data_IF_766379213819
#
_entry.id   IF_766379213819
#
_cell.length_a   1.000
_cell.length_b   1.000
_cell.length_c   1.000
_cell.angle_alpha   90.00
_cell.angle_beta   90.00
_cell.angle_gamma   90.00
#
_symmetry.space_group_name_H-M   'P 1'
#
loop_
_entity.id
_entity.type
_entity.pdbx_description
1 polymer ?
#
# COMPACT_ATOMS: atom_id res chain seq x y z
N UNK A 1 27.92 -27.60 -52.53
CA UNK A 1 27.96 -26.35 -51.21
C UNK A 1 26.77 -25.86 -51.74
N UNK A 2 25.01 -26.26 -50.83
CA UNK A 2 24.20 -25.41 -51.21
C UNK A 2 23.93 -25.33 -49.83
N UNK A 3 23.56 -23.87 -49.50
CA UNK A 3 23.37 -23.34 -48.15
C UNK A 3 21.97 -23.20 -48.46
N UNK A 4 21.05 -23.52 -47.73
CA UNK A 4 19.80 -22.89 -47.85
C UNK A 4 19.24 -22.03 -47.05
N UNK A 5 18.98 -20.94 -47.17
CA UNK A 5 18.54 -19.90 -46.37
C UNK A 5 17.19 -20.24 -46.02
N UNK A 6 17.10 -20.89 -44.54
CA UNK A 6 15.37 -21.35 -43.72
C UNK A 6 15.25 -19.76 -43.34
N UNK A 7 14.32 -19.31 -44.42
CA UNK A 7 13.21 -17.89 -43.98
C UNK A 7 12.46 -18.39 -42.75
N UNK A 8 12.57 -18.29 -41.49
CA UNK A 8 11.79 -18.14 -40.71
C UNK A 8 10.90 -17.17 -40.84
N UNK A 9 9.76 -17.76 -40.54
CA UNK A 9 8.34 -17.19 -41.12
C UNK A 9 7.52 -16.68 -39.61
N UNK A 10 8.36 -15.61 -39.30
CA UNK A 10 8.25 -14.49 -38.22
C UNK A 10 6.76 -14.32 -38.33
N UNK A 11 5.36 -14.26 -37.75
CA UNK A 11 4.07 -13.81 -38.08
C UNK A 11 4.40 -12.57 -37.21
N UNK A 12 3.42 -11.47 -37.52
CA UNK A 12 3.16 -10.74 -37.11
C UNK A 12 2.16 -10.36 -35.88
N UNK A 13 2.19 -9.58 -34.75
CA UNK A 13 1.15 -9.51 -33.50
C UNK A 13 -0.13 -9.75 -33.90
N UNK A 14 -0.36 -9.41 -34.89
CA UNK A 14 -2.10 -9.08 -35.50
C UNK A 14 -1.88 -10.64 -36.04
N UNK A 15 -1.45 -10.99 -37.01
CA UNK A 15 -1.63 -12.01 -37.14
C UNK A 15 -1.96 -12.81 -36.45
N UNK A 16 -0.67 -13.47 -35.32
CA UNK A 16 -0.97 -14.12 -34.51
C UNK A 16 -2.46 -14.07 -33.40
N UNK A 17 -2.31 -13.20 -33.28
CA UNK A 17 -3.83 -12.41 -32.40
C UNK A 17 -5.29 -12.98 -33.61
N UNK A 18 -5.22 -12.88 -34.74
CA UNK A 18 -6.45 -13.20 -35.59
C UNK A 18 -6.37 -14.59 -35.97
N UNK A 19 -5.07 -15.78 -35.76
CA UNK A 19 -5.03 -16.83 -35.81
C UNK A 19 -5.26 -17.70 -34.60
N UNK A 20 -5.14 -16.92 -33.18
CA UNK A 20 -5.63 -17.30 -32.14
C UNK A 20 -7.24 -17.09 -32.05
N UNK A 21 -7.79 -16.21 -32.12
CA UNK A 21 -9.04 -16.22 -32.66
C UNK A 21 -9.52 -16.67 -33.07
N UNK A 22 -9.30 -17.38 -33.76
CA UNK A 22 -10.04 -18.29 -35.37
C UNK A 22 -9.89 -19.55 -34.69
N UNK A 23 -9.02 -19.90 -33.79
CA UNK A 23 -8.74 -21.38 -33.25
C UNK A 23 -8.27 -21.95 -33.99
N UNK A 24 -7.24 -22.03 -34.96
CA UNK A 24 -6.13 -22.37 -36.01
C UNK A 24 -5.78 -23.58 -35.70
N UNK A 25 -5.90 -24.51 -36.26
CA UNK A 25 -4.91 -25.84 -35.87
C UNK A 25 -3.68 -25.65 -36.37
N UNK A 26 -2.56 -24.43 -36.82
CA UNK A 26 -1.29 -24.42 -37.41
C UNK A 26 -0.61 -23.56 -35.84
N UNK A 27 -1.24 -23.62 -35.31
CA UNK A 27 -1.19 -22.60 -33.49
C UNK A 27 -0.97 -23.64 -32.87
N UNK A 28 0.15 -23.51 -32.11
CA UNK A 28 0.21 -24.41 -31.13
C UNK A 28 0.84 -24.21 -29.48
N UNK A 29 0.14 -24.06 -28.25
CA UNK A 29 0.36 -23.50 -26.94
C UNK A 29 1.17 -24.83 -26.20
N UNK A 30 2.65 -24.37 -26.19
CA UNK A 30 3.22 -24.57 -24.87
C UNK A 30 4.35 -24.30 -24.28
N UNK A 31 4.67 -25.20 -22.71
CA UNK A 31 5.25 -23.92 -21.91
C UNK A 31 7.39 -24.58 -22.51
N UNK A 32 7.60 -23.18 -22.26
CA UNK A 32 9.24 -22.90 -22.58
C UNK A 32 10.16 -24.25 -21.83
N UNK A 33 10.72 -24.92 -22.26
CA UNK A 33 11.70 -25.86 -21.94
C UNK A 33 12.49 -25.55 -20.82
N UNK A 34 12.54 -25.50 -19.76
CA UNK A 34 13.56 -25.25 -18.67
C UNK A 34 13.36 -24.40 -17.89
N UNK A 35 12.13 -23.71 -17.94
CA UNK A 35 11.90 -22.30 -17.05
C UNK A 35 11.19 -22.90 -16.17
N UNK A 36 11.15 -22.61 -14.79
CA UNK A 36 10.48 -23.02 -13.50
C UNK A 36 9.82 -22.28 -12.89
N UNK A 37 9.70 -20.97 -13.86
CA UNK A 37 9.05 -20.09 -13.01
C UNK A 37 7.14 -19.92 -12.84
N UNK A 38 6.94 -19.54 -11.04
CA UNK A 38 5.22 -19.96 -11.23
C UNK A 38 4.55 -18.98 -12.51
N UNK A 39 5.15 -18.35 -12.76
CA UNK A 39 4.65 -17.27 -14.08
C UNK A 39 3.98 -18.30 -15.35
N UNK A 40 4.56 -19.42 -15.42
CA UNK A 40 4.05 -19.99 -16.55
C UNK A 40 2.73 -21.18 -16.34
N UNK A 41 2.30 -20.78 -14.97
CA UNK A 41 0.82 -21.39 -15.07
C UNK A 41 -0.22 -20.87 -15.75
N UNK A 42 -0.12 -19.79 -16.10
CA UNK A 42 -1.31 -18.90 -16.39
C UNK A 42 -0.84 -18.34 -18.06
N UNK A 43 0.33 -18.90 -18.72
CA UNK A 43 0.47 -17.83 -19.99
C UNK A 43 1.28 -19.39 -20.73
N UNK A 44 1.76 -19.57 -21.95
CA UNK A 44 2.48 -20.39 -22.60
C UNK A 44 2.66 -19.80 -23.99
N UNK A 45 4.00 -20.18 -24.07
CA UNK A 45 4.59 -19.97 -25.36
C UNK A 45 4.02 -20.39 -26.94
N UNK A 46 3.89 -19.66 -27.78
CA UNK A 46 3.16 -19.54 -29.05
C UNK A 46 3.82 -20.20 -29.94
N UNK A 47 3.68 -21.43 -30.71
CA UNK A 47 5.01 -22.16 -31.45
C UNK A 47 3.24 -22.02 -32.70
N UNK A 48 4.33 -21.46 -34.28
CA UNK A 48 3.24 -21.39 -35.50
C UNK A 48 4.04 -22.77 -36.35
N UNK A 49 3.17 -23.57 -36.90
CA UNK A 49 3.96 -25.16 -37.45
C UNK A 49 5.54 -25.54 -36.65
N UNK A 50 5.20 -25.22 -35.34
CA UNK A 50 6.49 -25.95 -34.61
C UNK A 50 7.89 -25.26 -34.09
N UNK A 51 7.12 -23.57 -35.03
CA UNK A 51 8.41 -22.68 -35.03
C UNK A 51 7.87 -21.70 -33.63
N UNK A 52 8.95 -21.56 -32.76
CA UNK A 52 8.77 -20.98 -31.67
C UNK A 52 8.63 -19.22 -32.05
N UNK A 53 7.68 -18.32 -31.30
CA UNK A 53 7.40 -16.86 -32.33
C UNK A 53 7.71 -16.28 -30.33
N UNK A 54 8.19 -15.22 -30.86
CA UNK A 54 8.51 -14.04 -29.83
C UNK A 54 7.44 -13.54 -29.08
N UNK A 55 5.91 -14.52 -29.03
CA UNK A 55 4.83 -14.49 -28.60
C UNK A 55 4.29 -15.56 -27.25
N UNK A 56 3.88 -14.77 -26.13
CA UNK A 56 3.31 -15.98 -25.08
C UNK A 56 1.34 -15.12 -25.19
N UNK A 57 0.80 -16.53 -24.55
CA UNK A 57 -0.81 -16.01 -24.77
C UNK A 57 -0.99 -16.33 -23.66
N UNK A 58 -1.65 -15.45 -22.52
CA UNK A 58 -2.37 -15.24 -21.18
C UNK A 58 -3.55 -16.30 -21.62
N UNK A 59 -3.80 -17.23 -20.86
CA UNK A 59 -4.53 -18.29 -20.86
C UNK A 59 -5.83 -17.98 -20.09
N UNK A 60 -5.78 -17.27 -19.32
CA UNK A 60 -7.20 -16.25 -18.88
C UNK A 60 -7.90 -16.00 -19.90
N UNK A 61 -7.22 -14.71 -20.88
CA UNK A 61 -7.71 -13.83 -21.19
C UNK A 61 -7.61 -13.96 -22.54
N UNK A 62 -7.01 -14.69 -23.14
CA UNK A 62 -6.49 -14.92 -24.47
C UNK A 62 -6.17 -13.51 -24.96
N UNK A 63 -5.06 -13.09 -24.80
CA UNK A 63 -4.12 -11.75 -25.44
C UNK A 63 -2.79 -11.98 -25.61
N UNK A 64 -2.31 -12.28 -26.51
CA UNK A 64 -0.97 -12.21 -27.02
C UNK A 64 -0.20 -11.18 -26.80
N UNK A 65 0.74 -11.43 -25.96
CA UNK A 65 1.93 -10.54 -25.77
C UNK A 65 3.28 -10.71 -26.03
N UNK A 66 4.11 -9.72 -26.45
CA UNK A 66 5.67 -10.02 -27.06
C UNK A 66 5.95 -10.04 -25.91
N UNK A 67 6.70 -11.10 -26.17
CA UNK A 67 7.75 -11.53 -25.37
C UNK A 67 8.99 -12.45 -26.01
N UNK A 68 9.84 -11.51 -25.41
CA UNK A 68 11.56 -12.12 -25.74
C UNK A 68 12.39 -12.57 -24.63
N UNK A 69 13.29 -13.44 -24.58
CA UNK A 69 14.09 -14.01 -23.69
C UNK A 69 14.90 -13.00 -22.57
N UNK A 70 15.42 -11.71 -23.19
CA UNK A 70 15.65 -10.47 -22.76
C UNK A 70 14.98 -10.12 -21.90
N UNK A 71 13.29 -9.64 -21.99
CA UNK A 71 12.60 -9.01 -21.46
C UNK A 71 12.06 -9.56 -20.04
N UNK A 72 12.34 -11.39 -19.90
CA UNK A 72 12.01 -11.96 -18.86
C UNK A 72 10.75 -12.36 -18.53
N UNK A 73 10.71 -12.29 -17.46
CA UNK A 73 9.25 -12.32 -16.55
C UNK A 73 8.37 -10.81 -16.74
N UNK A 74 8.98 -9.75 -16.65
CA UNK A 74 8.30 -8.12 -16.95
C UNK A 74 6.70 -8.56 -17.61
N UNK A 75 7.42 -8.96 -18.68
CA UNK A 75 5.89 -8.78 -19.61
C UNK A 75 4.38 -9.19 -19.03
N UNK A 76 4.84 -10.71 -18.22
CA UNK A 76 4.17 -11.31 -17.43
C UNK A 76 3.21 -10.80 -15.92
N UNK A 77 4.29 -9.95 -15.66
CA UNK A 77 4.23 -9.34 -14.38
C UNK A 77 3.33 -7.84 -14.85
N UNK A 78 3.39 -6.92 -16.28
CA UNK A 78 2.77 -5.87 -16.12
C UNK A 78 1.30 -6.12 -17.00
N UNK A 79 1.00 -7.40 -17.43
CA UNK A 79 0.01 -7.68 -17.69
C UNK A 79 -0.64 -8.31 -16.41
N UNK A 80 -1.78 -7.09 -16.25
CA UNK A 80 -2.85 -7.06 -15.17
C UNK A 80 -3.98 -8.24 -15.39
N UNK A 81 -3.28 -9.00 -15.96
CA UNK A 81 -4.67 -10.42 -15.40
C UNK A 81 -5.57 -10.14 -14.35
N UNK A 82 -6.84 -10.20 -14.67
CA UNK A 82 -7.40 -9.74 -13.29
C UNK A 82 -7.04 -11.10 -12.11
N UNK A 83 -6.33 -10.42 -11.07
CA UNK A 83 -6.30 -10.62 -10.10
C UNK A 83 -7.18 -11.85 -9.59
N UNK A 84 -7.12 -12.75 -10.23
CA UNK A 84 -7.99 -14.17 -9.63
C UNK A 84 -7.79 -14.35 -8.48
N UNK A 85 -8.57 -14.12 -7.70
CA UNK A 85 -8.78 -14.76 -5.95
C UNK A 85 -8.23 -15.87 -6.04
N UNK A 86 -7.06 -16.35 -5.72
CA UNK A 86 -7.09 -17.67 -4.77
C UNK A 86 -8.12 -18.50 -3.95
N UNK A 87 -8.55 -19.21 -4.53
CA UNK A 87 -9.18 -19.82 -3.80
C UNK A 87 -8.94 -20.55 -2.75
N UNK A 88 -8.83 -20.40 -1.53
CA UNK A 88 -8.59 -20.98 -0.83
C UNK A 88 -7.53 -22.25 -0.66
N UNK A 89 -6.77 -21.96 -0.05
CA UNK A 89 -5.37 -21.95 1.05
C UNK A 89 -4.76 -21.35 1.82
N UNK A 90 -4.86 -20.89 3.09
CA UNK A 90 -3.89 -20.19 3.62
C UNK A 90 -2.51 -20.37 3.43
N UNK A 91 -1.13 -19.11 2.93
CA UNK A 91 -0.21 -18.96 3.16
C UNK A 91 -0.29 -17.75 4.40
N UNK A 92 0.74 -18.42 5.26
CA UNK A 92 1.34 -17.21 6.04
C UNK A 92 1.92 -15.64 5.48
N UNK A 93 1.44 -14.74 5.93
CA UNK A 93 1.51 -13.21 5.39
C UNK A 93 3.16 -13.05 5.70
N UNK A 94 3.82 -13.12 5.04
CA UNK A 94 5.66 -12.24 5.20
C UNK A 94 5.03 -11.34 4.28
N UNK A 95 5.07 -10.34 5.00
CA UNK A 95 5.05 -8.84 4.23
C UNK A 95 6.30 -8.79 3.66
N UNK A 96 6.20 -8.02 2.39
CA UNK A 96 7.33 -8.22 1.08
C UNK A 96 7.71 -6.75 2.31
N UNK A 97 9.04 -6.63 2.05
CA UNK A 97 9.72 -5.02 2.46
C UNK A 97 9.00 -4.07 1.86
N UNK A 98 8.70 -3.94 0.69
CA UNK A 98 7.77 -3.08 -0.21
C UNK A 98 6.80 -2.48 0.73
N UNK A 99 6.20 -3.40 1.33
CA UNK A 99 4.90 -2.69 2.52
C UNK A 99 5.52 -1.93 3.15
N UNK A 100 6.56 -1.59 3.46
CA UNK A 100 7.54 -0.79 4.91
C UNK A 100 7.58 0.52 4.24
N UNK A 101 7.81 0.76 2.65
CA UNK A 101 8.05 1.70 1.87
C UNK A 101 6.76 1.89 1.33
N UNK A 102 5.91 1.64 1.55
CA UNK A 102 4.55 2.46 1.35
C UNK A 102 4.62 3.51 1.86
N UNK A 103 5.10 4.70 1.00
CA UNK A 103 5.05 6.52 1.14
C UNK A 103 3.61 6.59 1.41
N UNK A 104 3.15 7.41 2.14
CA UNK A 104 1.59 7.44 1.94
C UNK A 104 1.27 8.12 0.93
N UNK A 105 0.09 7.67 0.37
CA UNK A 105 -0.54 7.99 -0.56
C UNK A 105 -0.96 9.34 -0.95
N UNK A 106 -0.04 9.83 -2.27
CA UNK A 106 -0.27 11.68 -1.96
C UNK A 106 -1.17 11.97 -2.46
N UNK A 107 -1.98 13.25 -2.44
CA UNK A 107 -2.86 14.01 -2.85
C UNK A 107 -4.60 13.75 -2.76
N UNK A 108 -5.09 12.89 -3.34
CA UNK A 108 -6.51 13.23 -2.96
C UNK A 108 -7.68 12.60 -1.86
N UNK A 109 -7.09 12.38 -0.80
CA UNK A 109 -7.65 11.76 0.21
C UNK A 109 -7.35 12.53 1.27
N UNK A 110 -6.40 13.20 1.07
CA UNK A 110 -5.83 14.03 2.21
C UNK A 110 -6.63 15.53 2.23
N UNK A 111 -7.10 15.89 1.43
CA UNK A 111 -7.88 17.46 1.42
C UNK A 111 -9.65 17.19 1.97
N UNK A 112 -10.09 15.56 1.33
CA UNK A 112 -11.37 15.17 2.39
C UNK A 112 -11.17 15.03 3.81
N UNK A 113 -10.37 14.58 4.20
CA UNK A 113 -9.74 14.33 5.85
C UNK A 113 -9.62 15.69 6.31
N UNK A 114 -8.93 16.62 6.07
CA UNK A 114 -8.96 17.38 6.01
C UNK A 114 -10.04 18.76 6.30
N UNK A 115 -11.05 18.68 5.83
CA UNK A 115 -12.26 18.95 5.40
C UNK A 115 -13.14 18.44 7.01
N UNK A 116 -13.32 17.20 7.00
CA UNK A 116 -14.14 16.50 8.05
C UNK A 116 -13.04 16.78 9.57
N UNK A 117 -11.95 17.19 9.47
CA UNK A 117 -11.56 17.90 10.63
C UNK A 117 -11.77 19.09 10.69
N UNK A 118 -11.59 19.63 9.66
CA UNK A 118 -12.09 21.40 10.14
C UNK A 118 -13.99 21.24 10.74
N UNK A 119 -14.79 20.96 9.91
CA UNK A 119 -16.01 20.18 10.16
C UNK A 119 -15.72 20.04 11.76
N UNK A 120 -15.27 18.97 12.49
CA UNK A 120 -15.34 18.68 13.42
C UNK A 120 -14.68 19.83 15.11
N UNK A 121 -13.49 20.35 14.29
CA UNK A 121 -13.44 21.45 14.82
C UNK A 121 -14.06 22.51 14.69
N UNK A 122 -15.01 22.70 14.16
CA UNK A 122 -16.26 23.54 14.13
C UNK A 122 -16.86 23.33 15.05
N UNK A 123 -17.55 21.96 15.05
CA UNK A 123 -18.42 21.67 15.89
C UNK A 123 -18.20 21.77 17.54
N UNK A 124 -17.14 21.53 18.05
CA UNK A 124 -16.21 21.57 19.05
C UNK A 124 -16.15 23.23 19.23
N UNK A 125 -16.08 23.94 18.42
CA UNK A 125 -16.48 25.31 18.93
C UNK A 125 -17.42 25.76 18.93
N UNK A 126 -18.39 25.07 18.53
CA UNK A 126 -20.11 25.67 18.27
C UNK A 126 -20.61 24.85 19.68
N UNK A 127 -20.41 23.57 20.06
CA UNK A 127 -20.95 23.16 21.10
C UNK A 127 -20.90 23.27 22.12
N UNK A 128 -19.38 23.52 22.35
CA UNK A 128 -18.71 23.93 23.99
C UNK A 128 -17.88 25.24 24.22
N UNK A 129 -18.52 26.10 23.38
CA UNK A 129 -18.37 27.82 23.53
C UNK A 129 -17.03 27.78 23.53
N UNK A 130 -15.87 27.29 22.64
CA UNK A 130 -14.81 27.61 22.64
C UNK A 130 -14.35 28.43 21.43
N UNK A 131 -13.37 29.00 21.86
CA UNK A 131 -13.10 30.47 20.43
C UNK A 131 -12.33 29.27 19.72
N UNK A 132 -12.13 30.14 18.12
CA UNK A 132 -11.66 29.61 17.26
C UNK A 132 -10.34 29.09 17.22
N UNK A 133 -9.33 30.16 18.18
CA UNK A 133 -8.18 30.33 18.31
C UNK A 133 -7.62 29.09 19.32
N UNK A 134 -8.84 28.56 19.43
CA UNK A 134 -8.52 27.55 21.02
C UNK A 134 -8.08 26.11 20.16
N UNK A 135 -7.87 25.55 18.93
CA UNK A 135 -7.71 25.06 17.90
C UNK A 135 -6.47 24.98 17.64
N UNK A 136 -5.76 26.30 17.58
CA UNK A 136 -4.70 26.89 16.97
C UNK A 136 -3.75 26.76 18.34
N UNK A 137 -3.88 26.12 19.58
CA UNK A 137 -3.22 26.21 20.87
C UNK A 137 -2.07 25.22 20.82
N UNK A 138 -0.74 25.15 21.37
CA UNK A 138 -0.10 24.43 21.52
C UNK A 138 -0.64 23.21 22.50
N UNK A 139 -1.08 23.27 23.32
CA UNK A 139 -1.69 22.04 23.63
C UNK A 139 -2.89 21.39 23.25
N UNK A 140 -3.43 22.13 22.73
CA UNK A 140 -4.54 20.96 21.65
C UNK A 140 -3.76 20.37 20.94
N UNK A 141 -2.97 21.01 19.72
CA UNK A 141 -2.16 20.14 18.97
C UNK A 141 -1.62 19.15 19.80
N UNK A 142 -0.47 19.22 20.80
CA UNK A 142 -0.32 18.16 21.52
C UNK A 142 -1.11 16.96 22.03
N UNK A 143 -2.43 17.34 22.69
CA UNK A 143 -3.70 16.56 22.33
C UNK A 143 -3.70 15.81 21.72
N UNK A 144 -3.98 16.26 20.36
CA UNK A 144 -4.33 15.81 18.89
C UNK A 144 -3.75 14.85 18.16
N UNK A 145 -2.20 15.30 18.54
CA UNK A 145 -1.23 14.38 18.30
C UNK A 145 -1.34 12.68 19.21
N UNK A 146 -1.11 12.90 20.77
CA UNK A 146 -1.77 11.75 21.03
C UNK A 146 -2.97 11.04 20.72
N UNK A 147 -4.18 11.98 20.66
CA UNK A 147 -5.04 10.90 19.93
C UNK A 147 -5.02 10.29 19.01
N UNK A 148 -4.40 10.62 17.92
CA UNK A 148 -3.76 10.29 16.75
C UNK A 148 -2.99 8.83 17.15
N UNK A 149 -1.69 8.85 17.94
CA UNK A 149 -1.12 7.89 18.56
C UNK A 149 -1.54 6.69 19.16
N UNK A 150 -2.70 6.91 19.91
CA UNK A 150 -3.51 5.96 20.88
C UNK A 150 -4.38 5.43 19.91
N UNK A 151 -5.00 6.16 18.68
CA UNK A 151 -5.80 5.32 17.68
C UNK A 151 -4.96 4.38 16.77
N UNK A 152 -3.63 4.66 16.35
CA UNK A 152 -2.97 4.02 15.67
C UNK A 152 -2.16 2.95 16.24
N UNK A 153 -2.52 3.08 17.88
CA UNK A 153 -2.28 1.78 18.65
C UNK A 153 -3.38 0.96 19.10
N UNK A 154 -4.22 1.13 19.47
CA UNK A 154 -5.72 0.96 20.10
C UNK A 154 -6.25 0.35 18.85
N UNK A 155 -6.08 1.02 17.25
CA UNK A 155 -7.66 0.51 16.63
C UNK A 155 -8.88 1.59 17.13
N UNK A 156 -9.93 0.88 16.06
CA UNK A 156 -11.44 2.28 16.18
C UNK A 156 -12.23 1.88 17.00
N UNK A 157 -11.69 0.65 17.53
CA UNK A 157 -12.75 -0.48 18.56
C UNK A 157 -13.06 0.01 19.98
N UNK A 158 -12.07 1.25 20.62
CA UNK A 158 -11.99 1.68 22.02
C UNK A 158 -13.19 2.85 21.57
N UNK A 159 -13.67 2.93 22.62
CA UNK A 159 -14.70 3.93 23.24
C UNK A 159 -13.95 5.26 23.71
N UNK A 160 -14.75 5.97 23.37
CA UNK A 160 -13.98 7.47 23.19
C UNK A 160 -14.11 7.95 24.63
N UNK A 161 -15.34 7.94 25.39
CA UNK A 161 -15.71 7.82 26.52
C UNK A 161 -15.12 7.16 27.50
N UNK A 162 -14.32 5.81 27.12
CA UNK A 162 -13.56 5.35 27.86
C UNK A 162 -11.93 5.52 27.94
N UNK A 163 -11.57 6.08 26.71
CA UNK A 163 -10.42 6.65 26.73
C UNK A 163 -9.86 8.11 27.05
N UNK A 164 -11.00 9.23 27.37
CA UNK A 164 -10.59 10.48 27.92
C UNK A 164 -11.27 10.50 29.14
N UNK A 165 -10.37 10.58 30.32
CA UNK A 165 -10.53 10.45 31.60
C UNK A 165 -11.49 12.38 31.98
N UNK A 166 -11.89 11.81 33.00
CA UNK A 166 -12.96 12.16 33.91
C UNK A 166 -12.56 13.96 34.05
N UNK A 167 -13.41 15.00 34.26
CA UNK A 167 -12.96 16.31 34.90
C UNK A 167 -11.92 16.36 35.99
N UNK A 168 -12.57 15.54 36.85
CA UNK A 168 -12.29 15.77 38.31
C UNK A 168 -10.60 14.37 37.58
N UNK A 169 -10.34 14.03 37.49
CA UNK A 169 -9.12 13.10 37.30
C UNK A 169 -7.84 14.31 36.78
N UNK A 170 -8.41 14.64 35.48
CA UNK A 170 -7.82 15.33 34.54
C UNK A 170 -7.36 16.82 35.84
N UNK A 171 -7.72 17.28 36.29
CA UNK A 171 -8.06 18.15 37.65
C UNK A 171 -7.21 17.61 38.81
N UNK A 172 -6.84 16.73 39.34
CA UNK A 172 -5.99 16.26 40.29
C UNK A 172 -4.47 15.69 39.75
N UNK A 173 -4.79 15.66 38.29
CA UNK A 173 -3.62 14.94 37.86
C UNK A 173 -2.76 16.72 37.60
N UNK A 174 -3.29 17.39 37.09
CA UNK A 174 -2.85 18.60 36.75
C UNK A 174 -2.19 19.14 38.13
N UNK A 175 -3.06 19.00 38.96
CA UNK A 175 -2.53 19.81 40.77
C UNK A 175 -0.86 18.78 41.13
N UNK A 176 -1.10 17.69 40.89
CA UNK A 176 -0.02 17.24 41.40
C UNK A 176 1.12 17.49 40.59
N UNK A 177 1.15 17.33 39.16
CA UNK A 177 1.87 17.66 38.51
C UNK A 177 2.57 18.83 38.42
N UNK A 178 1.69 20.13 39.05
CA UNK A 178 2.02 21.25 39.40
C UNK A 178 3.16 21.62 40.50
N UNK A 179 2.57 20.91 41.26
CA UNK A 179 2.72 20.15 42.67
C UNK A 179 4.22 19.87 42.84
N UNK A 180 4.54 19.13 42.00
CA UNK A 180 5.86 18.47 41.72
C UNK A 180 6.99 19.23 40.59
N UNK A 181 6.31 19.96 40.00
CA UNK A 181 7.15 21.23 39.39
C UNK A 181 7.60 22.19 40.18
N UNK A 182 6.76 23.37 41.32
CA UNK A 182 7.02 23.73 42.04
C UNK A 182 8.26 23.55 42.77
N UNK A 183 7.76 22.61 43.41
CA UNK A 183 8.64 21.79 44.16
C UNK A 183 10.75 21.26 43.43
N UNK A 184 10.16 20.78 42.77
CA UNK A 184 11.66 20.75 41.96
C UNK A 184 12.27 22.12 41.50
N UNK A 185 11.39 23.14 41.05
CA UNK A 185 12.21 24.69 41.13
C UNK A 185 12.75 24.86 42.42
N UNK A 186 11.59 24.82 43.45
CA UNK A 186 12.36 25.57 44.85
C UNK A 186 13.40 24.95 45.43
N UNK A 187 13.49 23.53 45.10
CA UNK A 187 14.64 22.53 45.55
C UNK A 187 16.16 22.95 44.52
N UNK A 188 15.50 23.36 43.43
CA UNK A 188 16.54 23.62 42.29
C UNK A 188 17.77 25.13 43.06
N UNK A 189 16.34 26.07 43.34
CA UNK A 189 16.61 27.39 43.57
C UNK A 189 17.61 27.56 45.16
N UNK A 190 17.09 26.41 46.22
CA UNK A 190 17.98 26.05 47.69
C UNK A 190 18.83 25.74 47.52
N UNK A 191 18.93 25.03 46.53
CA UNK A 191 20.90 24.15 46.06
C UNK A 191 21.72 25.25 45.43
N UNK A 192 21.15 26.02 44.58
CA UNK A 192 22.09 27.27 43.99
C UNK A 192 22.27 28.55 45.07
N UNK A 193 21.69 28.18 45.80
CA UNK A 193 22.07 29.42 47.11
C UNK A 193 23.09 28.99 48.13
N UNK A 194 22.66 27.35 48.30
CA UNK A 194 23.85 26.93 49.76
C UNK A 194 25.49 26.63 48.36
N UNK A 195 25.29 26.88 47.31
CA UNK A 195 26.90 27.30 46.58
C UNK A 195 27.43 28.38 46.49
N UNK A 196 27.03 29.27 47.00
CA UNK A 196 26.71 31.01 46.48
C UNK A 196 27.92 31.44 48.00
#
# INVERSE_FOLDING_TARGET
MSSTNSTKSTLSKAEIQGVVTSNDPSISFKKPTGVRSEFWTNYSQVYHKNIVQDYIICLQRRTVLKWISENGIIVMSHHNCLKSKPVTTTPSRQRTISSYCQQPSSSKEYPLLQKRITEACVEYCAVDGRSFESVAGTGFMNLVKQLINAGATLGTSVSVSELLSHPSTVSMEFLFQLKMYIQNQLLSFYFSIDQS
#
